data_IF_210050025248
#
_entry.id   IF_210050025248
#
_cell.length_a   1.000
_cell.length_b   1.000
_cell.length_c   1.000
_cell.angle_alpha   90.00
_cell.angle_beta   90.00
_cell.angle_gamma   90.00
#
_symmetry.space_group_name_H-M   'P 1'
#
loop_
_entity.id
_entity.type
_entity.pdbx_description
1 polymer ?
#
# COMPACT_ATOMS: atom_id res chain seq x y z
N UNK A 1 -37.63 -17.85 -34.40
CA UNK A 1 -36.57 -17.32 -34.70
C UNK A 1 -35.53 -16.27 -34.13
N UNK A 2 -34.11 -16.90 -34.15
CA UNK A 2 -33.41 -16.26 -33.42
C UNK A 2 -32.77 -15.16 -34.62
N UNK A 3 -32.49 -14.06 -34.44
CA UNK A 3 -31.87 -12.48 -34.91
C UNK A 3 -30.71 -12.52 -34.11
N UNK A 4 -29.44 -12.88 -34.47
CA UNK A 4 -27.97 -12.62 -34.02
C UNK A 4 -27.75 -11.43 -34.02
N UNK A 5 -27.55 -10.66 -33.23
CA UNK A 5 -26.55 -9.39 -32.84
C UNK A 5 -25.49 -9.39 -32.76
N UNK A 6 -24.59 -9.35 -34.15
CA UNK A 6 -23.20 -9.78 -34.02
C UNK A 6 -22.60 -8.62 -32.68
N UNK A 7 -21.76 -9.68 -31.81
CA UNK A 7 -20.56 -8.65 -31.08
C UNK A 7 -19.68 -8.04 -32.21
N UNK A 8 -19.01 -6.96 -32.18
CA UNK A 8 -17.74 -5.96 -32.01
C UNK A 8 -17.10 -6.14 -31.28
N UNK A 9 -15.84 -6.74 -31.22
CA UNK A 9 -14.32 -7.10 -30.78
C UNK A 9 -14.17 -6.06 -29.76
N UNK A 10 -13.81 -6.68 -28.52
CA UNK A 10 -13.34 -5.54 -27.42
C UNK A 10 -11.90 -5.84 -27.50
N UNK A 11 -11.60 -3.96 -27.53
CA UNK A 11 -10.11 -3.55 -27.35
C UNK A 11 -9.99 -2.35 -26.09
N UNK A 12 -9.04 -2.21 -25.63
CA UNK A 12 -9.22 -0.75 -24.99
C UNK A 12 -9.54 0.03 -23.82
N UNK A 13 -10.76 -0.48 -23.71
CA UNK A 13 -12.18 0.19 -22.73
C UNK A 13 -12.26 0.00 -21.13
N UNK A 14 -11.42 -1.11 -20.88
CA UNK A 14 -11.64 -1.72 -19.28
C UNK A 14 -11.29 -1.50 -18.15
N UNK A 15 -9.87 -0.33 -18.49
CA UNK A 15 -9.16 0.36 -17.91
C UNK A 15 -9.41 1.83 -17.11
N UNK A 16 -10.45 2.20 -18.12
CA UNK A 16 -10.87 3.98 -17.89
C UNK A 16 -12.31 3.46 -17.15
N UNK A 17 -13.02 2.46 -17.74
CA UNK A 17 -14.07 2.82 -16.75
C UNK A 17 -13.85 2.20 -15.85
N UNK A 18 -13.04 1.33 -15.47
CA UNK A 18 -12.73 0.76 -13.89
C UNK A 18 -12.34 1.56 -12.73
N UNK A 19 -11.55 2.63 -13.49
CA UNK A 19 -10.97 4.20 -12.65
C UNK A 19 -12.15 4.87 -12.37
N UNK A 20 -13.17 4.76 -13.38
CA UNK A 20 -14.21 6.25 -13.26
C UNK A 20 -14.94 5.42 -12.21
N UNK A 21 -15.31 4.18 -12.54
CA UNK A 21 -16.54 3.69 -11.10
C UNK A 21 -15.48 3.55 -9.56
N UNK A 22 -14.35 3.28 -9.60
CA UNK A 22 -13.35 3.23 -8.34
C UNK A 22 -13.60 4.81 -8.00
N UNK A 23 -13.56 5.96 -8.74
CA UNK A 23 -13.35 7.34 -8.30
C UNK A 23 -14.79 7.74 -7.08
N UNK A 24 -15.70 7.11 -8.55
CA UNK A 24 -17.35 7.63 -8.22
C UNK A 24 -17.66 6.85 -6.81
N UNK A 25 -17.23 5.38 -6.82
CA UNK A 25 -17.40 4.63 -5.23
C UNK A 25 -16.81 5.42 -4.16
N UNK A 26 -15.64 6.13 -4.09
CA UNK A 26 -14.87 6.60 -3.56
C UNK A 26 -15.74 7.89 -2.81
N UNK A 27 -16.11 8.73 -3.93
CA UNK A 27 -16.77 9.97 -3.43
C UNK A 27 -17.69 9.71 -3.10
N UNK A 28 -18.75 8.56 -3.21
CA UNK A 28 -20.03 8.30 -2.55
C UNK A 28 -19.47 7.87 -0.63
N UNK A 29 -18.24 6.89 -1.09
CA UNK A 29 -18.27 6.45 0.21
C UNK A 29 -16.82 6.98 1.47
N UNK A 30 -16.45 8.32 0.92
CA UNK A 30 -16.09 9.05 1.62
C UNK A 30 -16.17 9.32 3.03
N UNK A 31 -16.70 10.40 3.49
CA UNK A 31 -17.35 10.88 4.65
C UNK A 31 -17.73 9.86 5.44
N UNK A 32 -18.95 8.54 4.74
CA UNK A 32 -18.94 7.41 5.95
C UNK A 32 -17.79 6.55 6.25
N UNK A 33 -16.92 6.36 5.27
CA UNK A 33 -14.91 6.30 5.84
C UNK A 33 -14.36 7.14 6.47
N UNK A 34 -14.44 8.13 6.81
CA UNK A 34 -14.08 9.66 7.94
C UNK A 34 -14.91 8.70 9.02
N UNK A 35 -16.29 8.32 9.30
CA UNK A 35 -16.73 8.62 10.27
C UNK A 35 -16.13 7.11 11.11
N UNK A 36 -16.57 6.04 9.91
CA UNK A 36 -16.33 4.49 9.89
C UNK A 36 -14.81 3.74 9.70
N UNK A 37 -13.43 4.38 9.93
CA UNK A 37 -12.58 3.92 8.94
C UNK A 37 -12.42 2.88 9.41
N UNK A 38 -12.80 1.67 9.84
CA UNK A 38 -12.94 0.20 9.69
C UNK A 38 -13.89 -0.47 9.11
N UNK A 39 -14.15 0.01 7.66
CA UNK A 39 -15.23 -0.21 6.80
C UNK A 39 -13.96 -0.70 5.56
N UNK A 40 -14.60 -2.34 5.62
CA UNK A 40 -14.47 -3.41 4.21
C UNK A 40 -14.55 -3.15 3.10
N UNK A 41 -13.87 -3.98 1.90
CA UNK A 41 -14.16 -3.50 1.06
C UNK A 41 -15.93 -4.23 0.77
N UNK A 42 -16.00 -5.29 1.33
CA UNK A 42 -16.90 -5.55 1.74
C UNK A 42 -18.48 -4.86 1.98
N UNK A 43 -18.28 -4.21 2.95
CA UNK A 43 -18.94 -3.01 3.60
C UNK A 43 -19.67 -1.88 1.95
N UNK A 44 -18.19 -1.60 1.26
CA UNK A 44 -18.44 -0.94 0.33
C UNK A 44 -19.43 -1.33 -0.65
N UNK A 45 -19.56 -2.60 -0.93
CA UNK A 45 -20.37 -3.50 -2.11
C UNK A 45 -21.67 -3.22 -1.16
N UNK A 46 -22.00 -3.65 0.09
CA UNK A 46 -23.20 -3.67 0.59
C UNK A 46 -23.78 -1.90 0.49
N UNK A 47 -22.98 -0.87 1.24
CA UNK A 47 -24.05 0.47 0.78
C UNK A 47 -23.96 0.71 -0.39
N UNK A 48 -23.07 0.56 -1.33
CA UNK A 48 -23.39 0.94 -2.77
C UNK A 48 -24.72 0.31 -3.37
N UNK A 49 -24.94 -1.01 -2.68
CA UNK A 49 -25.61 -1.62 -3.43
C UNK A 49 -27.27 -0.78 -2.92
N UNK A 50 -27.00 -1.21 -1.62
CA UNK A 50 -28.13 -0.54 -0.83
C UNK A 50 -28.51 0.51 -1.29
N UNK A 51 -27.77 1.73 -1.54
CA UNK A 51 -28.09 3.05 -1.46
C UNK A 51 -28.56 3.28 -3.24
N UNK A 52 -27.30 3.32 -4.05
CA UNK A 52 -27.71 3.34 -5.39
C UNK A 52 -28.14 2.26 -6.19
N UNK A 53 -28.61 0.98 -6.13
CA UNK A 53 -28.92 -0.38 -6.48
C UNK A 53 -28.06 -0.92 -7.52
N UNK A 54 -26.67 -0.11 -7.70
CA UNK A 54 -25.15 -0.61 -8.07
C UNK A 54 -24.79 -1.82 -7.86
N UNK A 55 -24.28 -3.26 -8.27
CA UNK A 55 -24.08 -4.32 -7.81
C UNK A 55 -22.26 -3.67 -8.66
N UNK A 56 -21.24 -3.16 -7.37
CA UNK A 56 -19.60 -2.72 -7.96
C UNK A 56 -18.72 -4.34 -7.74
N UNK A 57 -17.49 -4.49 -8.50
CA UNK A 57 -16.97 -5.70 -8.04
C UNK A 57 -16.12 -5.88 -6.84
N UNK A 58 -15.88 -6.67 -6.68
CA UNK A 58 -14.77 -6.61 -4.99
C UNK A 58 -13.67 -5.57 -5.30
N UNK A 59 -12.73 -5.69 -6.57
CA UNK A 59 -11.39 -4.77 -6.37
C UNK A 59 -12.25 -3.38 -6.61
N UNK A 60 -13.23 -2.98 -7.28
CA UNK A 60 -13.75 -1.75 -7.49
C UNK A 60 -14.10 -1.03 -5.95
N UNK A 61 -14.48 -1.78 -5.13
CA UNK A 61 -14.31 -1.50 -3.75
C UNK A 61 -12.99 -1.70 -2.98
N UNK A 62 -12.07 -2.74 -3.16
CA UNK A 62 -10.62 -2.29 -2.26
C UNK A 62 -10.20 -1.37 -3.14
N UNK A 63 -10.12 -0.53 -4.20
CA UNK A 63 -9.47 -0.13 -4.92
C UNK A 63 -9.97 1.68 -4.26
N UNK A 64 -11.85 1.55 -4.23
CA UNK A 64 -12.41 2.89 -3.74
C UNK A 64 -11.68 2.73 -2.11
N UNK A 65 -12.17 1.97 -1.36
CA UNK A 65 -11.51 2.00 0.61
C UNK A 65 -9.97 2.16 0.10
N UNK A 66 -8.91 1.94 -0.75
CA UNK A 66 -7.83 2.44 -0.81
C UNK A 66 -7.37 4.24 -0.96
N UNK A 67 -8.24 4.81 -1.75
CA UNK A 67 -8.34 5.87 -2.58
C UNK A 67 -8.90 6.84 -0.86
N UNK A 68 -10.22 5.97 -0.38
CA UNK A 68 -10.11 6.73 1.43
C UNK A 68 -9.71 6.62 2.09
N UNK A 69 -8.49 5.39 2.32
CA UNK A 69 -7.71 5.50 3.46
C UNK A 69 -6.41 6.62 3.16
N UNK A 70 -5.78 6.72 1.93
CA UNK A 70 -5.09 7.94 1.30
C UNK A 70 -5.70 9.08 1.73
N UNK A 71 -6.79 9.40 1.27
CA UNK A 71 -7.54 10.88 1.76
C UNK A 71 -7.37 10.93 3.36
N UNK A 72 -8.18 10.11 3.94
CA UNK A 72 -7.94 10.30 5.35
C UNK A 72 -6.96 10.13 6.43
N UNK A 73 -5.91 8.94 6.17
CA UNK A 73 -4.82 8.77 6.64
C UNK A 73 -3.80 9.50 5.83
N UNK A 74 -3.65 10.30 4.91
CA UNK A 74 -2.40 10.62 3.87
C UNK A 74 -1.81 9.58 3.20
N UNK A 75 -0.86 9.84 2.20
CA UNK A 75 -0.46 8.80 1.53
C UNK A 75 1.20 7.93 1.96
N UNK A 76 1.59 7.49 1.45
CA UNK A 76 2.68 6.51 1.97
C UNK A 76 3.77 7.55 1.64
N UNK A 77 4.04 8.40 0.60
CA UNK A 77 4.99 9.33 0.31
C UNK A 77 5.28 10.57 1.26
N UNK A 78 4.30 11.05 1.39
CA UNK A 78 4.42 12.09 2.87
C UNK A 78 4.54 11.28 4.16
N UNK A 79 4.39 9.84 4.37
CA UNK A 79 4.68 9.60 5.61
C UNK A 79 6.46 9.10 5.52
N UNK A 80 6.94 8.76 4.13
CA UNK A 80 8.11 8.86 3.87
C UNK A 80 9.33 9.90 3.79
N UNK A 81 8.35 10.94 3.87
CA UNK A 81 8.95 12.10 3.55
C UNK A 81 9.66 12.76 5.10
N UNK A 82 9.54 12.15 5.93
CA UNK A 82 9.53 12.43 7.41
C UNK A 82 10.79 11.21 8.28
N UNK A 83 11.00 10.27 7.18
CA UNK A 83 12.32 8.89 7.38
C UNK A 83 13.62 10.19 7.71
N UNK A 84 13.99 10.79 6.67
CA UNK A 84 15.42 11.28 7.22
C UNK A 84 15.23 12.26 8.50
N UNK A 85 14.58 12.76 8.66
CA UNK A 85 14.45 13.53 10.57
C UNK A 85 14.37 13.02 10.90
N UNK A 86 13.46 11.80 11.05
CA UNK A 86 13.74 10.42 11.90
C UNK A 86 15.09 9.99 12.50
N UNK A 87 15.36 9.66 11.44
CA UNK A 87 17.04 9.11 11.17
C UNK A 87 17.98 10.09 11.98
N UNK A 88 17.97 11.56 11.83
CA UNK A 88 19.07 12.11 12.14
C UNK A 88 19.11 12.02 13.64
N UNK A 89 17.16 12.31 14.19
CA UNK A 89 16.66 12.55 15.59
C UNK A 89 17.31 10.99 16.05
N UNK A 90 17.00 9.83 15.52
CA UNK A 90 17.81 8.74 16.20
C UNK A 90 19.04 8.43 16.53
N UNK A 91 19.97 8.95 15.54
CA UNK A 91 21.27 8.84 15.59
C UNK A 91 21.93 9.96 16.71
N UNK A 92 21.46 11.10 16.75
CA UNK A 92 21.31 12.00 17.70
C UNK A 92 21.36 11.16 19.33
N UNK A 93 20.15 10.25 19.60
CA UNK A 93 19.52 10.25 20.91
C UNK A 93 20.25 8.91 21.35
N UNK A 94 20.33 8.62 20.01
CA UNK A 94 21.59 6.40 20.37
C UNK A 94 22.66 6.71 19.55
N UNK A 95 23.60 7.65 19.79
CA UNK A 95 25.23 8.02 19.36
C UNK A 95 25.82 6.65 18.93
N UNK A 96 26.59 6.01 17.79
CA UNK A 96 26.88 4.79 16.94
C UNK A 96 25.94 3.34 16.69
N UNK A 97 24.42 4.14 16.18
CA UNK A 97 23.36 3.57 15.94
C UNK A 97 23.33 3.50 14.31
N UNK A 98 23.00 2.60 13.60
CA UNK A 98 23.12 2.79 12.30
C UNK A 98 21.43 3.13 11.64
N UNK A 99 21.59 4.31 11.08
CA UNK A 99 20.20 4.77 10.41
C UNK A 99 20.44 5.02 9.18
N UNK A 100 19.58 4.61 7.78
CA UNK A 100 20.02 4.99 6.60
C UNK A 100 18.78 5.07 5.90
N UNK A 101 18.32 5.92 4.71
CA UNK A 101 17.27 6.02 3.90
C UNK A 101 17.76 6.11 2.46
N UNK A 102 16.98 5.27 1.36
CA UNK A 102 17.80 5.08 0.33
C UNK A 102 16.19 5.61 -0.34
N UNK A 103 16.36 6.39 -1.80
CA UNK A 103 15.69 6.89 -2.61
C UNK A 103 15.97 6.63 -3.57
N UNK A 104 15.20 6.22 -5.03
CA UNK A 104 15.79 6.36 -6.35
C UNK A 104 15.83 7.26 -7.06
N UNK A 105 16.81 7.78 -8.23
CA UNK A 105 17.18 8.57 -8.96
C UNK A 105 15.51 9.41 -8.98
N UNK A 106 14.37 8.88 -9.31
CA UNK A 106 13.11 9.47 -9.58
C UNK A 106 12.34 9.92 -8.19
N UNK A 107 13.25 9.81 -7.05
CA UNK A 107 12.87 10.51 -6.09
C UNK A 107 11.98 9.12 -4.94
N UNK A 108 11.74 8.23 -5.40
CA UNK A 108 11.13 7.06 -4.72
C UNK A 108 11.43 6.20 -3.66
N UNK A 109 11.04 6.05 -2.69
CA UNK A 109 11.35 5.76 -1.53
C UNK A 109 11.68 4.03 -1.81
N UNK A 110 13.10 3.45 -1.60
CA UNK A 110 13.76 2.22 -1.79
C UNK A 110 13.29 1.25 -0.70
N UNK A 111 14.17 1.74 0.18
CA UNK A 111 14.54 1.38 1.56
C UNK A 111 15.14 2.14 2.64
N UNK A 112 14.37 2.02 3.90
CA UNK A 112 14.99 2.40 5.07
C UNK A 112 15.62 0.70 5.92
N UNK A 113 17.05 1.39 6.13
CA UNK A 113 17.94 0.38 7.28
C UNK A 113 18.01 1.38 8.47
N UNK A 114 17.72 0.57 9.56
CA UNK A 114 17.60 0.54 11.15
C UNK A 114 18.74 -0.37 12.28
N UNK A 115 19.36 -0.01 12.87
CA UNK A 115 20.81 -0.93 13.47
C UNK A 115 20.65 -0.26 14.66
N UNK A 116 19.86 -0.57 16.02
CA UNK A 116 20.48 0.31 17.12
C UNK A 116 21.91 -0.38 18.15
N UNK A 117 22.75 0.63 18.10
CA UNK A 117 24.06 0.56 18.91
C UNK A 117 23.85 -1.22 19.91
N UNK A 118 22.76 -1.16 20.96
CA UNK A 118 22.67 -2.33 21.60
C UNK A 118 22.58 -3.18 20.81
N UNK A 119 21.86 -3.25 20.15
CA UNK A 119 22.04 -4.71 19.04
C UNK A 119 22.88 -5.33 18.73
N UNK A 120 23.38 -3.75 17.70
CA UNK A 120 24.68 -4.66 17.00
C UNK A 120 26.08 -4.92 18.12
N UNK A 121 25.85 -4.37 19.55
CA UNK A 121 26.97 -4.97 20.58
C UNK A 121 26.60 -6.01 20.76
N UNK A 122 25.23 -5.85 21.33
CA UNK A 122 24.56 -7.61 21.92
C UNK A 122 24.85 -8.34 21.04
N UNK A 123 25.08 -8.61 19.33
CA UNK A 123 25.41 -9.35 18.51
C UNK A 123 26.68 -9.98 18.33
N UNK A 124 27.39 -8.36 18.31
CA UNK A 124 29.07 -8.55 18.53
C UNK A 124 29.62 -9.53 19.43
N UNK A 125 29.11 -9.21 21.19
CA UNK A 125 29.87 -9.74 22.04
C UNK A 125 29.14 -10.97 22.60
N UNK A 126 28.06 -11.49 22.18
CA UNK A 126 26.72 -12.10 22.84
C UNK A 126 26.18 -13.20 21.60
N UNK A 127 26.22 -12.79 20.67
CA UNK A 127 26.13 -13.59 19.29
C UNK A 127 27.19 -15.33 19.14
N UNK A 128 26.21 -16.12 18.95
CA UNK A 128 26.52 -17.52 18.58
C UNK A 128 27.22 -17.28 17.09
N UNK A 129 29.01 -17.34 16.98
CA UNK A 129 29.13 -17.45 15.49
C UNK A 129 28.66 -18.24 14.74
N UNK A 130 27.72 -17.94 13.77
CA UNK A 130 26.91 -19.05 13.04
C UNK A 130 26.88 -18.58 11.59
N UNK A 131 28.12 -18.84 11.03
CA UNK A 131 28.21 -18.19 9.48
C UNK A 131 27.18 -19.35 8.91
N UNK A 132 26.04 -19.03 8.78
CA UNK A 132 25.71 -20.42 7.67
C UNK A 132 24.78 -19.99 6.25
N UNK A 133 26.68 -19.88 5.49
CA UNK A 133 25.80 -19.30 4.03
C UNK A 133 25.74 -21.04 3.17
N UNK A 134 24.24 -21.21 3.46
CA UNK A 134 23.54 -22.17 2.54
C UNK A 134 23.15 -21.79 1.50
N UNK A 135 23.90 -21.73 0.18
CA UNK A 135 23.27 -21.56 -1.34
C UNK A 135 22.76 -22.43 -1.47
N UNK A 136 21.44 -22.74 -1.54
CA UNK A 136 20.79 -23.05 -1.80
C UNK A 136 20.21 -22.55 -3.50
N UNK A 137 20.79 -23.45 -4.07
CA UNK A 137 21.12 -23.15 -5.58
C UNK A 137 19.52 -23.57 -6.19
N UNK A 138 18.68 -22.80 -6.37
CA UNK A 138 16.92 -22.80 -6.91
C UNK A 138 17.37 -23.25 -8.23
N UNK A 139 17.26 -24.59 -8.49
CA UNK A 139 17.22 -24.94 -10.57
C UNK A 139 15.49 -25.58 -10.02
N UNK A 140 14.70 -24.78 -11.15
CA UNK A 140 13.14 -25.69 -11.21
C UNK A 140 12.55 -24.86 -11.58
#
# INVERSE_FOLDING_TARGET
MNVSIRNPKAVSGSSIAHQSTTKWVFRMMLDKFKAHPNYKPKNFQAEIKREHKVEISYMTAWHARHLCIERVMGNFEESYSFLPEFCSQLLKKNPGSVATVKWDDKGKFVHCCIAYKVCIDGWVNGGRPLLGLDGTHLWG
#
